data_IF_272601576694
#
_entry.id   IF_272601576694
#
_cell.length_a   1.000
_cell.length_b   1.000
_cell.length_c   1.000
_cell.angle_alpha   90.00
_cell.angle_beta   90.00
_cell.angle_gamma   90.00
#
_symmetry.space_group_name_H-M   'P 1'
#
loop_
_entity.id
_entity.type
_entity.pdbx_description
1 polymer ?
#
# COMPACT_ATOMS: atom_id res chain seq x y z
N UNK A 1 -13.88 3.70 -26.07
CA UNK A 1 -12.83 2.84 -24.87
C UNK A 1 -12.93 3.71 -23.82
N UNK A 2 -13.51 3.64 -22.70
CA UNK A 2 -13.39 3.69 -21.62
C UNK A 2 -12.42 3.27 -20.39
N UNK A 3 -11.29 3.34 -20.05
CA UNK A 3 -10.36 2.90 -19.09
C UNK A 3 -11.04 2.78 -18.30
N UNK A 4 -11.59 1.70 -17.61
CA UNK A 4 -11.81 1.12 -16.23
C UNK A 4 -11.37 1.72 -15.49
N UNK A 5 -11.35 2.77 -15.10
CA UNK A 5 -10.51 3.28 -13.47
C UNK A 5 -11.12 2.48 -12.14
N UNK A 6 -10.00 0.91 -12.57
CA UNK A 6 -10.50 0.00 -11.55
C UNK A 6 -10.18 1.17 -10.35
N UNK A 7 -11.26 1.38 -9.90
CA UNK A 7 -11.27 2.54 -8.40
C UNK A 7 -10.20 1.45 -7.77
N UNK A 8 -9.23 2.79 -7.18
CA UNK A 8 -8.24 1.84 -6.49
C UNK A 8 -8.62 1.54 -5.14
N UNK A 9 -8.17 0.64 -4.21
CA UNK A 9 -8.95 0.27 -3.06
C UNK A 9 -8.70 1.38 -1.92
N UNK A 10 -9.39 1.39 -1.08
CA UNK A 10 -9.06 2.59 -0.03
C UNK A 10 -7.85 3.39 0.65
N UNK A 11 -7.22 4.29 0.05
CA UNK A 11 -6.41 5.01 0.43
C UNK A 11 -4.52 4.33 -0.62
N UNK A 12 -5.50 3.74 -1.57
CA UNK A 12 -4.39 3.22 -2.89
C UNK A 12 -4.51 4.14 -4.02
N UNK A 13 -3.16 4.63 -4.79
CA UNK A 13 -3.66 4.70 -6.12
C UNK A 13 -2.75 3.41 -6.84
N UNK A 14 -2.78 4.30 -8.71
CA UNK A 14 -2.39 3.50 -9.29
C UNK A 14 -0.65 4.32 -9.29
N UNK A 15 0.51 3.34 -9.36
CA UNK A 15 1.93 2.97 -9.76
C UNK A 15 2.41 2.39 -10.55
N UNK A 16 3.06 3.30 -11.65
CA UNK A 16 4.22 2.19 -12.30
C UNK A 16 4.97 0.92 -11.50
N UNK A 17 5.20 1.44 -10.44
CA UNK A 17 6.43 0.67 -9.74
C UNK A 17 6.13 0.72 -8.04
N UNK A 18 4.90 -0.38 -7.92
CA UNK A 18 4.46 -0.23 -6.55
C UNK A 18 5.89 -0.57 -5.42
N UNK A 19 5.76 -0.21 -4.53
CA UNK A 19 6.62 -0.60 -3.05
C UNK A 19 6.55 -1.33 -2.92
N UNK A 20 7.12 -2.79 -2.91
CA UNK A 20 6.72 -3.54 -1.48
C UNK A 20 7.26 -3.86 -0.58
N UNK A 21 7.74 -2.43 0.29
CA UNK A 21 8.35 -2.07 1.20
C UNK A 21 7.17 -1.59 1.83
N UNK A 22 6.24 -0.75 1.27
CA UNK A 22 5.22 -0.01 1.66
C UNK A 22 4.02 -0.41 2.33
N UNK A 23 4.42 -1.50 3.39
CA UNK A 23 3.65 -1.83 4.56
C UNK A 23 4.04 -1.85 6.18
N UNK A 24 3.47 -1.83 6.62
CA UNK A 24 3.69 -1.80 8.12
C UNK A 24 5.07 -2.70 8.79
N UNK A 25 4.57 -3.73 8.28
CA UNK A 25 5.87 -4.83 8.80
C UNK A 25 7.60 -4.37 8.16
N UNK A 26 7.97 -3.75 6.89
CA UNK A 26 8.94 -3.09 6.42
C UNK A 26 9.30 -1.58 6.76
N UNK A 27 8.67 -1.14 7.75
CA UNK A 27 8.96 0.24 8.49
C UNK A 27 10.44 -0.05 8.54
N UNK A 28 10.98 0.60 8.34
CA UNK A 28 12.62 0.81 8.82
C UNK A 28 13.63 -0.33 8.38
N UNK A 29 13.03 -1.35 7.63
CA UNK A 29 13.69 -2.72 7.22
C UNK A 29 14.24 -1.96 5.43
N UNK A 30 15.81 -2.17 5.03
CA UNK A 30 16.40 -2.46 3.56
C UNK A 30 15.30 -3.01 2.57
N UNK A 31 14.78 -2.26 1.37
CA UNK A 31 13.92 -2.75 0.75
C UNK A 31 14.46 -3.39 -0.32
N UNK A 32 14.16 -4.10 -1.29
CA UNK A 32 14.86 -4.71 -2.14
C UNK A 32 14.27 -4.65 -3.30
N UNK A 33 14.87 -3.88 -4.36
CA UNK A 33 14.45 -2.64 -5.32
C UNK A 33 13.83 -3.63 -6.80
N UNK A 34 12.93 -4.29 -6.74
CA UNK A 34 12.03 -5.36 -8.23
C UNK A 34 10.39 -5.11 -7.66
N UNK A 35 10.21 -3.67 -8.98
CA UNK A 35 8.89 -3.61 -8.63
C UNK A 35 8.26 -3.74 -10.07
N UNK A 36 6.75 -3.97 -9.93
CA UNK A 36 6.10 -3.41 -11.25
C UNK A 36 4.84 -2.37 -10.67
N UNK A 37 3.99 -2.23 -12.17
CA UNK A 37 2.98 -1.52 -12.06
C UNK A 37 1.64 -2.05 -11.29
N UNK A 38 1.17 -1.68 -10.76
CA UNK A 38 -0.20 -1.63 -9.54
C UNK A 38 -0.52 -0.55 -8.60
N UNK A 39 -1.05 -0.73 -7.55
CA UNK A 39 -1.66 -0.33 -6.42
C UNK A 39 -0.78 -0.28 -5.31
N UNK A 40 -0.16 1.00 -5.39
CA UNK A 40 0.07 1.15 -3.80
C UNK A 40 -0.23 2.24 -2.62
N UNK A 41 -0.11 2.00 -1.63
CA UNK A 41 -0.85 2.72 -0.51
C UNK A 41 -0.33 4.79 -0.89
N UNK A 42 -1.42 5.22 -0.75
CA UNK A 42 -1.71 6.78 -1.00
C UNK A 42 0.10 7.74 0.17
N UNK A 43 0.65 8.35 -0.38
CA UNK A 43 1.24 9.10 0.72
C UNK A 43 0.71 9.28 2.26
N UNK A 44 1.72 8.93 3.21
CA UNK A 44 0.75 8.84 4.95
C UNK A 44 0.36 7.43 5.18
N UNK A 45 0.13 6.57 4.26
CA UNK A 45 -0.69 5.50 4.48
C UNK A 45 0.58 3.97 4.70
N UNK A 46 0.03 2.84 4.73
CA UNK A 46 1.00 1.59 5.22
C UNK A 46 -0.01 0.51 4.75
N UNK A 47 -0.04 -0.38 3.63
CA UNK A 47 -0.52 -1.82 3.84
C UNK A 47 -0.52 -2.46 5.38
N UNK A 48 -1.30 -3.01 5.85
CA UNK A 48 -1.15 -3.38 6.87
C UNK A 48 -1.19 -5.46 6.22
N UNK A 49 -1.34 -6.31 7.22
CA UNK A 49 -1.55 -7.47 7.16
C UNK A 49 -2.62 -8.06 6.62
N UNK A 50 -3.13 -7.30 6.40
CA UNK A 50 -5.24 -7.65 5.92
C UNK A 50 -5.00 -7.50 4.47
N UNK A 51 -4.20 -6.51 4.17
CA UNK A 51 -3.71 -6.48 2.75
C UNK A 51 -4.57 -4.67 2.37
N UNK A 52 -5.03 -3.58 3.24
CA UNK A 52 -5.51 -2.57 3.49
C UNK A 52 -4.33 -1.90 3.56
N UNK A 53 -4.67 -0.31 2.84
CA UNK A 53 -3.63 1.01 3.19
C UNK A 53 -4.39 1.66 4.28
N UNK A 54 -3.56 1.85 5.04
CA UNK A 54 -4.24 2.33 6.49
C UNK A 54 -3.27 3.45 6.74
N UNK A 55 -3.90 4.90 7.74
CA UNK A 55 -2.80 5.55 8.08
C UNK A 55 -1.80 4.71 8.81
N UNK A 56 -0.68 5.32 8.49
CA UNK A 56 0.62 5.01 9.26
C UNK A 56 0.53 5.00 10.84
N UNK A 57 0.16 6.01 11.62
CA UNK A 57 -0.42 5.80 12.94
C UNK A 57 -0.98 4.58 13.45
N UNK A 58 -1.53 3.85 12.55
CA UNK A 58 -2.50 2.78 12.61
C UNK A 58 -1.86 1.21 12.94
N UNK A 59 -0.61 1.53 12.46
CA UNK A 59 0.35 0.28 12.47
C UNK A 59 0.50 0.08 14.02
N UNK A 60 0.82 -1.54 14.01
CA UNK A 60 1.25 -2.20 15.59
C UNK A 60 0.07 -1.92 16.18
N UNK A 61 -0.92 -1.32 16.01
CA UNK A 61 -2.76 -1.69 16.78
C UNK A 61 -3.39 -2.65 16.00
N UNK A 62 -4.31 -3.11 16.87
CA UNK A 62 -4.96 -4.93 16.74
C UNK A 62 -6.18 -3.90 15.19
N UNK A 63 -6.22 -4.44 14.11
CA UNK A 63 -6.72 -4.21 13.22
C UNK A 63 -7.99 -5.35 13.20
N UNK A 64 -9.05 -5.00 13.28
CA UNK A 64 -10.41 -5.25 12.70
C UNK A 64 -11.00 -5.69 11.64
N UNK A 65 -11.47 -6.70 11.44
CA UNK A 65 -12.36 -7.29 10.44
C UNK A 65 -13.55 -5.97 9.86
#
# INVERSE_FOLDING_TARGET
>A
YGYYEEECGVNEHLVECVNPCNTCAAKGVPCMSTCSPGYDCLPGHLRNHLGFCIPTRFCGRPQKR
#
